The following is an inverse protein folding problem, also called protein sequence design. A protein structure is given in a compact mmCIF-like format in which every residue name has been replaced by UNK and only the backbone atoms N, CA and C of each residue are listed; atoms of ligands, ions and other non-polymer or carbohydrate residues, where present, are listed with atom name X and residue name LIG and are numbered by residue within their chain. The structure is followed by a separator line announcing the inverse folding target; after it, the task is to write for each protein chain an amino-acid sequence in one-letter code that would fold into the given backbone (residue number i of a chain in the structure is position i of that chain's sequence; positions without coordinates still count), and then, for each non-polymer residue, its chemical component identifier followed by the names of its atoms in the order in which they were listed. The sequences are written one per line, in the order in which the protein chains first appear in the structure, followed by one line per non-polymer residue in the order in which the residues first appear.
data_IF_987776402132
#
_entry.id   IF_987776402132
#
_cell.length_a   1.000
_cell.length_b   1.000
_cell.length_c   1.000
_cell.angle_alpha   90.00
_cell.angle_beta   90.00
_cell.angle_gamma   90.00
#
_symmetry.space_group_name_H-M   'P 1'
#
loop_
_entity.id
_entity.type
_entity.pdbx_description
1 polymer ?
#
# COMPACT_ATOMS: atom_id res chain seq x y z
N UNK A 1 -1.98 -5.86 -13.49
CA UNK A 1 -2.95 -6.02 -12.76
C UNK A 1 -4.12 -4.69 -12.77
N UNK A 2 -3.51 -3.89 -12.25
CA UNK A 2 -4.43 -2.45 -12.36
C UNK A 2 -4.65 -2.00 -13.95
N UNK A 3 -3.71 -2.28 -14.94
CA UNK A 3 -3.69 -1.17 -16.17
C UNK A 3 -4.59 -2.54 -16.79
N UNK A 4 -4.31 -4.00 -16.83
CA UNK A 4 -5.61 -4.80 -16.99
C UNK A 4 -6.60 -5.34 -16.61
N UNK A 5 -7.07 -4.34 -15.83
CA UNK A 5 -8.40 -4.03 -15.37
C UNK A 5 -9.29 -2.93 -16.39
N UNK A 6 -8.41 -2.26 -16.79
CA UNK A 6 -9.13 -1.08 -17.52
C UNK A 6 -8.89 -1.23 -19.20
N UNK A 7 -8.02 -2.30 -19.34
CA UNK A 7 -7.41 -2.46 -20.32
C UNK A 7 -6.93 -4.38 -21.02
N UNK A 8 -8.09 -5.08 -21.48
CA UNK A 8 -7.38 -6.31 -21.11
C UNK A 8 -6.13 -6.43 -22.38
N UNK A 9 -5.93 -5.21 -23.41
CA UNK A 9 -5.09 -5.42 -23.90
C UNK A 9 -3.70 -5.43 -23.55
N UNK A 10 -3.21 -4.92 -22.30
CA UNK A 10 -1.92 -4.83 -21.33
C UNK A 10 -1.79 -5.73 -20.77
N UNK A 11 -1.02 -6.49 -20.92
CA UNK A 11 -0.78 -7.82 -19.76
C UNK A 11 0.01 -7.14 -18.61
N UNK A 12 -0.03 -8.07 -17.93
CA UNK A 12 1.13 -7.80 -17.00
C UNK A 12 2.59 -8.48 -16.89
N UNK A 13 3.85 -7.23 -16.44
CA UNK A 13 5.38 -7.48 -17.24
C UNK A 13 5.09 -8.48 -16.46
N UNK A 14 5.99 -9.67 -17.52
CA UNK A 14 6.03 -10.82 -17.25
C UNK A 14 7.73 -11.07 -16.51
N UNK A 15 8.79 -10.18 -16.23
CA UNK A 15 8.93 -10.47 -15.25
C UNK A 15 9.52 -9.08 -14.69
N UNK A 16 9.72 -9.30 -13.09
CA UNK A 16 9.52 -8.10 -12.34
C UNK A 16 10.67 -6.56 -12.67
N UNK A 17 9.46 -5.46 -12.13
CA UNK A 17 10.51 -4.28 -12.71
C UNK A 17 11.38 -3.55 -11.40
N UNK A 18 11.84 -2.88 -11.47
CA UNK A 18 12.79 -2.16 -10.58
C UNK A 18 11.67 -0.48 -10.45
N UNK A 19 11.43 0.06 -9.43
CA UNK A 19 10.52 0.72 -9.69
C UNK A 19 9.01 0.95 -9.95
N UNK A 20 8.64 -0.14 -10.37
CA UNK A 20 7.14 -0.29 -10.59
C UNK A 20 6.40 -0.52 -9.24
N UNK A 21 6.21 -1.44 -8.41
CA UNK A 21 5.09 -1.83 -7.15
C UNK A 21 5.95 -2.88 -5.84
N UNK A 22 5.47 -2.59 -4.96
CA UNK A 22 5.56 -3.56 -3.97
C UNK A 22 5.47 -4.93 -4.19
N UNK A 23 4.73 -5.47 -5.00
CA UNK A 23 4.71 -7.04 -5.50
C UNK A 23 6.09 -7.24 -6.53
N UNK A 24 6.69 -6.20 -7.14
CA UNK A 24 7.63 -6.44 -8.10
C UNK A 24 8.80 -6.27 -6.95
N UNK A 25 9.19 -5.20 -6.03
CA UNK A 25 10.23 -5.58 -5.00
C UNK A 25 10.18 -6.42 -4.36
N UNK A 26 9.02 -7.36 -3.93
CA UNK A 26 9.57 -8.04 -3.21
C UNK A 26 9.81 -9.67 -4.16
N UNK A 27 9.23 -9.87 -5.46
CA UNK A 27 9.87 -10.79 -6.28
C UNK A 27 11.36 -10.53 -6.39
N UNK A 28 11.59 -9.69 -6.70
CA UNK A 28 13.23 -9.37 -6.78
C UNK A 28 13.68 -9.82 -5.81
N UNK A 29 13.37 -9.00 -3.90
CA UNK A 29 14.25 -9.56 -3.27
C UNK A 29 14.15 -11.27 -3.20
N UNK A 30 13.40 -11.51 -2.93
CA UNK A 30 13.28 -13.27 -2.94
C UNK A 30 13.60 -14.34 -3.98
N UNK A 31 15.00 -13.60 -5.28
CA UNK A 31 14.91 -14.17 -6.35
C UNK A 31 14.17 -15.28 -7.03
N UNK A 32 13.49 -14.42 -6.77
CA UNK A 32 11.75 -15.54 -7.13
C UNK A 32 11.63 -15.56 -8.59
N UNK A 33 12.28 -16.65 -9.50
CA UNK A 33 12.10 -16.76 -11.15
C UNK A 33 10.64 -16.44 -11.17
N UNK A 34 10.01 -15.38 -12.71
CA UNK A 34 8.98 -15.46 -12.99
C UNK A 34 8.34 -16.39 -13.45
N UNK A 35 8.55 -17.94 -12.95
CA UNK A 35 7.51 -18.94 -13.23
C UNK A 35 6.40 -18.73 -11.93
N UNK A 36 5.48 -18.06 -12.30
CA UNK A 36 4.08 -18.12 -11.34
C UNK A 36 4.34 -19.46 -10.79
N UNK A 37 4.30 -19.68 -9.28
CA UNK A 37 4.66 -20.82 -8.90
C UNK A 37 2.99 -21.11 -8.71
N UNK A 38 2.12 -21.94 -9.43
CA UNK A 38 1.24 -22.08 -9.28
C UNK A 38 1.33 -23.59 -7.79
N UNK A 39 0.87 -23.31 -6.78
CA UNK A 39 1.14 -24.32 -5.64
C UNK A 39 -0.11 -25.14 -6.01
N UNK A 40 0.02 -26.39 -5.40
CA UNK A 40 -1.33 -27.46 -5.18
C UNK A 40 -1.51 -27.06 -4.30
N UNK A 41 -3.06 -26.87 -3.90
CA UNK A 41 -3.67 -26.83 -2.75
C UNK A 41 -4.67 -27.77 -2.18
N UNK A 42 -4.55 -28.78 -2.98
CA UNK A 42 -6.06 -29.47 -3.48
C UNK A 42 -6.46 -30.04 -2.17
N UNK A 43 -5.70 -30.51 -1.15
CA UNK A 43 -6.09 -31.44 0.06
C UNK A 43 -6.34 -30.40 1.19
N UNK A 44 -5.68 -28.94 1.02
CA UNK A 44 -5.87 -28.14 2.04
C UNK A 44 -7.32 -27.34 1.46
N UNK A 45 -7.71 -26.98 0.59
CA UNK A 45 -8.60 -26.49 0.08
C UNK A 45 -9.83 -27.29 -0.17
N UNK A 46 -9.93 -28.38 0.23
CA UNK A 46 -10.98 -29.72 0.14
C UNK A 46 -11.48 -29.65 1.73
N UNK A 47 -10.57 -29.62 2.50
CA UNK A 47 -10.46 -29.66 4.00
C UNK A 47 -11.16 -28.26 4.32
N UNK A 48 -10.90 -27.13 3.95
CA UNK A 48 -11.15 -25.97 3.96
C UNK A 48 -12.84 -25.76 3.43
N UNK A 49 -12.69 -26.35 2.03
CA UNK A 49 -14.36 -26.37 1.77
C UNK A 49 -15.51 -27.00 2.29
N UNK A 50 -15.09 -28.71 2.79
CA UNK A 50 -15.87 -29.11 3.60
C UNK A 50 -16.38 -28.59 4.81
N UNK A 51 -15.14 -27.26 5.95
CA UNK A 51 -15.47 -27.07 7.07
C UNK A 51 -15.97 -26.12 6.91
N UNK A 52 -16.56 -25.15 5.65
CA UNK A 52 -17.79 -24.07 5.29
C UNK A 52 -18.56 -24.84 4.70
N UNK A 53 -18.99 -25.73 3.78
CA UNK A 53 -19.95 -26.27 3.44
C UNK A 53 -20.89 -27.23 4.56
N UNK A 54 -20.55 -28.49 5.34
CA UNK A 54 -20.73 -29.39 5.89
C UNK A 54 -20.84 -29.03 7.42
N UNK A 55 -20.14 -28.07 8.01
CA UNK A 55 -20.10 -27.78 9.52
C UNK A 55 -20.42 -26.49 9.73
N UNK A 56 -20.24 -25.48 8.51
CA UNK A 56 -20.85 -24.21 8.95
C UNK A 56 -21.69 -23.60 7.88
N UNK A 57 -22.27 -24.34 6.93
CA UNK A 57 -23.25 -24.13 6.12
C UNK A 57 -23.35 -23.08 5.45
N UNK A 58 -22.07 -21.91 4.78
CA UNK A 58 -22.17 -20.61 4.84
C UNK A 58 -22.82 -19.66 5.60
N UNK A 59 -22.93 -19.95 7.03
CA UNK A 59 -23.19 -19.20 7.84
C UNK A 59 -22.28 -18.60 9.02
N UNK A 60 -20.88 -18.08 8.37
CA UNK A 60 -19.62 -17.89 8.75
C UNK A 60 -18.89 -17.37 7.80
N UNK A 61 -18.30 -16.32 8.66
CA UNK A 61 -16.95 -15.78 7.72
C UNK A 61 -15.69 -16.62 8.09
N UNK A 62 -14.85 -16.35 7.32
CA UNK A 62 -13.86 -17.17 6.77
C UNK A 62 -12.96 -18.15 8.66
N UNK A 63 -12.54 -16.90 8.98
CA UNK A 63 -11.61 -17.51 10.52
C UNK A 63 -12.20 -18.59 11.05
N UNK A 64 -13.78 -18.62 11.00
CA UNK A 64 -14.24 -19.79 11.90
C UNK A 64 -13.96 -21.19 11.16
N UNK A 65 -14.32 -21.30 9.87
CA UNK A 65 -13.92 -22.57 9.37
C UNK A 65 -12.44 -22.75 9.69
N UNK A 66 -11.53 -21.90 9.35
CA UNK A 66 -9.91 -21.86 9.82
C UNK A 66 -9.55 -22.30 11.09
N UNK A 67 -10.01 -21.84 11.88
CA UNK A 67 -10.13 -22.13 13.28
C UNK A 67 -10.25 -23.70 13.15
N UNK A 68 -11.62 -24.29 12.80
CA UNK A 68 -11.72 -25.21 13.13
C UNK A 68 -11.06 -26.04 12.51
N UNK A 69 -10.51 -26.31 10.85
CA UNK A 69 -9.64 -26.91 10.55
C UNK A 69 -8.15 -27.06 11.08
N UNK A 70 -7.83 -26.31 11.78
CA UNK A 70 -6.32 -25.56 12.88
C UNK A 70 -6.71 -26.61 14.23
N UNK A 71 -7.69 -26.59 14.26
CA UNK A 71 -8.21 -27.52 15.56
C UNK A 71 -8.25 -26.43 17.13
N UNK A 72 -7.85 -25.02 16.63
CA UNK A 72 -8.33 -24.15 17.22
C UNK A 72 -9.67 -23.26 17.58
N UNK A 73 -10.95 -23.84 17.99
CA UNK A 73 -12.29 -23.66 18.14
C UNK A 73 -12.49 -23.13 20.00
N UNK A 74 -13.46 -22.25 19.40
CA UNK A 74 -13.91 -21.17 20.69
C UNK A 74 -14.94 -22.48 21.66
N UNK A 75 -15.08 -21.94 22.41
CA UNK A 75 -15.77 -22.73 23.84
C UNK A 75 -16.74 -23.14 23.06
N UNK A 76 -18.12 -22.20 22.65
CA UNK A 76 -19.10 -21.89 22.47
C UNK A 76 -19.14 -22.57 20.75
N UNK A 77 -18.30 -23.02 20.19
CA UNK A 77 -17.79 -23.50 19.05
C UNK A 77 -18.04 -25.46 19.14
N UNK A 78 -17.44 -25.95 20.27
CA UNK A 78 -17.75 -26.87 20.54
C UNK A 78 -18.35 -28.05 20.01
N UNK A 79 -19.32 -27.46 20.04
CA UNK A 79 -20.68 -28.46 19.63
C UNK A 79 -20.60 -28.77 18.08
N UNK A 80 -19.66 -28.40 17.45
CA UNK A 80 -19.86 -28.71 15.86
C UNK A 80 -18.64 -29.85 15.60
N UNK A 81 -18.27 -29.90 16.63
CA UNK A 81 -16.63 -31.13 16.80
C UNK A 81 -17.35 -32.46 17.06
N UNK A 82 -18.67 -32.51 17.00
CA UNK A 82 -19.55 -33.84 17.61
C UNK A 82 -19.38 -34.41 16.11
N UNK A 83 -19.06 -36.21 16.42
CA UNK A 83 -20.21 -36.87 15.39
C UNK A 83 -18.72 -37.13 14.16
N UNK A 84 -19.21 -37.02 12.55
CA UNK A 84 -18.54 -37.30 11.74
C UNK A 84 -17.66 -36.08 11.13
N UNK A 85 -17.75 -34.84 12.10
CA UNK A 85 -17.34 -33.27 11.53
C UNK A 85 -15.80 -34.04 12.69
N UNK A 86 -16.04 -34.29 13.65
CA UNK A 86 -14.62 -35.10 14.64
C UNK A 86 -13.02 -35.23 14.02
N UNK A 87 -13.80 -35.93 12.71
CA UNK A 87 -12.79 -35.97 11.37
C UNK A 87 -11.35 -35.33 10.85
N UNK A 88 -12.48 -34.50 10.60
CA UNK A 88 -11.89 -32.91 9.94
C UNK A 88 -11.96 -31.90 11.02
N UNK A 89 -11.80 -32.02 12.39
CA UNK A 89 -11.55 -31.22 13.20
C UNK A 89 -9.73 -31.02 13.25
N UNK A 90 -8.68 -30.57 13.25
CA UNK A 90 -7.52 -30.34 13.40
C UNK A 90 -6.77 -30.82 12.65
N UNK A 91 -6.96 -31.26 11.43
CA UNK A 91 -6.48 -31.63 10.15
C UNK A 91 -5.24 -31.23 9.81
N UNK A 92 -5.76 -29.49 9.90
CA UNK A 92 -4.62 -28.41 9.60
C UNK A 92 -3.69 -28.03 10.31
N UNK A 93 -3.55 -28.90 11.41
CA UNK A 93 -2.94 -28.07 12.71
C UNK A 93 -1.25 -27.68 12.14
N UNK A 94 -0.62 -28.79 11.51
CA UNK A 94 0.63 -28.32 10.42
C UNK A 94 0.67 -27.05 9.77
N UNK A 95 -0.33 -26.37 9.29
CA UNK A 95 -0.52 -24.73 8.79
C UNK A 95 -0.57 -23.93 10.01
N UNK A 96 0.40 -22.88 9.85
CA UNK A 96 -0.29 -21.61 10.55
C UNK A 96 -0.93 -21.02 10.18
N UNK A 97 -1.82 -20.22 10.90
CA UNK A 97 -3.20 -19.39 10.77
C UNK A 97 -2.86 -18.45 9.41
N UNK A 98 -2.00 -17.60 10.15
CA UNK A 98 -1.41 -16.71 8.67
C UNK A 98 -1.55 -17.51 7.48
N UNK A 99 -0.99 -18.39 7.15
CA UNK A 99 -1.27 -19.72 5.62
C UNK A 99 -2.81 -19.69 5.71
N UNK A 100 -3.29 -20.27 6.37
CA UNK A 100 -4.96 -20.46 6.30
C UNK A 100 -5.32 -19.17 5.90
N UNK A 101 -5.11 -17.95 6.30
CA UNK A 101 -5.57 -16.89 6.21
C UNK A 101 -5.26 -16.48 4.26
N UNK A 102 -4.41 -16.61 4.43
CA UNK A 102 -3.30 -16.56 2.98
C UNK A 102 -4.02 -16.96 1.90
N UNK A 103 -4.48 -18.29 2.09
CA UNK A 103 -5.13 -19.17 1.06
C UNK A 103 -6.06 -19.18 1.01
N UNK A 104 -7.39 -18.84 2.16
CA UNK A 104 -8.69 -18.33 1.91
C UNK A 104 -8.66 -16.93 1.09
N UNK A 105 -7.90 -15.74 1.29
CA UNK A 105 -7.31 -14.86 0.22
C UNK A 105 -7.38 -15.04 -0.99
N UNK A 106 -6.96 -15.90 -1.52
CA UNK A 106 -6.09 -16.30 -2.57
C UNK A 106 -7.21 -17.29 -3.57
N UNK A 107 -8.25 -18.50 -2.30
CA UNK A 107 -9.14 -18.83 -3.18
C UNK A 107 -10.82 -17.63 -3.62
N UNK A 108 -10.27 -16.43 -2.25
CA UNK A 108 -11.42 -15.62 -2.78
C UNK A 108 -10.95 -14.99 -4.11
N UNK A 109 -9.70 -14.52 -4.16
CA UNK A 109 -9.50 -13.62 -5.64
C UNK A 109 -9.84 -14.38 -6.72
N UNK A 110 -9.18 -15.76 -6.71
CA UNK A 110 -9.27 -16.60 -7.77
C UNK A 110 -10.82 -17.08 -8.16
N UNK A 111 -11.65 -16.87 -7.40
CA UNK A 111 -13.14 -16.97 -7.59
C UNK A 111 -13.65 -18.08 -6.79
N UNK A 112 -13.11 -19.13 -6.18
CA UNK A 112 -14.08 -20.62 -5.49
C UNK A 112 -14.58 -19.90 -4.43
N UNK A 113 -14.21 -18.98 -3.20
CA UNK A 113 -15.23 -18.57 -2.37
C UNK A 113 -15.53 -16.95 -2.68
N UNK A 114 -16.88 -16.63 -2.35
CA UNK A 114 -17.49 -15.59 -2.70
C UNK A 114 -18.01 -15.22 -1.21
N UNK A 115 -18.15 -13.81 -0.73
CA UNK A 115 -18.55 -13.43 0.35
C UNK A 115 -20.15 -12.99 0.07
N UNK A 116 -21.29 -13.45 0.75
CA UNK A 116 -22.55 -13.25 0.95
C UNK A 116 -22.97 -12.37 2.40
N UNK A 117 -23.60 -11.16 2.16
CA UNK A 117 -24.51 -10.89 3.43
C UNK A 117 -25.96 -11.24 3.30
N UNK A 118 -25.90 -12.05 3.94
CA UNK A 118 -27.53 -12.47 4.49
C UNK A 118 -28.06 -11.32 5.78
N UNK A 119 -29.75 -10.98 5.40
CA UNK A 119 -30.24 -10.31 5.71
C UNK A 119 -29.88 -9.03 6.53
N UNK A 120 -30.34 -8.48 7.55
CA UNK A 120 -29.52 -7.01 7.82
C UNK A 120 -28.54 -7.33 8.76
N UNK A 121 -27.63 -8.00 8.16
CA UNK A 121 -26.53 -8.00 8.81
C UNK A 121 -25.21 -6.63 8.21
N UNK A 122 -25.14 -5.42 9.23
CA UNK A 122 -24.59 -4.42 9.29
C UNK A 122 -23.28 -4.47 8.93
N UNK A 123 -22.84 -5.73 9.89
CA UNK A 123 -21.42 -6.00 10.00
C UNK A 123 -20.86 -7.40 9.60
N UNK A 124 -20.17 -7.38 8.67
CA UNK A 124 -19.49 -8.99 8.20
C UNK A 124 -20.35 -9.24 7.05
N UNK A 125 -19.69 -9.96 6.37
CA UNK A 125 -20.06 -11.08 4.97
C UNK A 125 -19.64 -12.97 5.50
N UNK A 126 -20.81 -13.28 4.95
CA UNK A 126 -20.10 -15.20 5.09
C UNK A 126 -19.78 -15.72 4.07
N UNK A 127 -18.71 -16.52 4.20
CA UNK A 127 -17.91 -17.16 3.31
C UNK A 127 -18.98 -18.16 2.41
N UNK A 128 -18.87 -18.60 1.43
CA UNK A 128 -19.65 -19.33 0.47
C UNK A 128 -18.79 -19.98 -0.23
N UNK A 129 -19.14 -21.16 -0.71
CA UNK A 129 -18.45 -21.98 -1.87
C UNK A 129 -19.05 -20.93 -3.45
N UNK A 130 -18.40 -20.99 -4.25
CA UNK A 130 -19.05 -20.18 -5.80
C UNK A 130 -19.21 -21.79 -6.52
N UNK A 131 -19.86 -21.65 -7.42
CA UNK A 131 -20.32 -23.11 -8.23
C UNK A 131 -19.05 -23.60 -9.05
N UNK A 132 -18.11 -23.02 -8.68
CA UNK A 132 -16.72 -23.38 -9.62
C UNK A 132 -16.34 -24.40 -8.43
N UNK A 133 -15.91 -24.27 -7.22
CA UNK A 133 -15.66 -24.60 -6.51
C UNK A 133 -16.46 -26.00 -5.64
N UNK A 134 -17.89 -25.77 -5.72
CA UNK A 134 -19.12 -26.67 -5.83
C UNK A 134 -19.02 -28.11 -6.55
N UNK A 135 -18.65 -27.62 -8.03
CA UNK A 135 -18.29 -28.27 -9.29
C UNK A 135 -16.73 -29.43 -8.69
N UNK A 136 -15.75 -28.52 -8.62
CA UNK A 136 -14.77 -29.01 -8.38
C UNK A 136 -14.93 -30.52 -6.88
N UNK A 137 -15.68 -29.57 -6.14
CA UNK A 137 -15.43 -30.71 -4.44
C UNK A 137 -16.83 -32.00 -4.77
N UNK A 138 -17.38 -31.83 -5.79
CA UNK A 138 -18.23 -32.94 -6.34
C UNK A 138 -17.40 -33.79 -7.30
N UNK A 139 -16.44 -33.25 -7.85
CA UNK A 139 -15.97 -34.26 -9.21
C UNK A 139 -14.53 -34.86 -8.50
N UNK A 140 -14.47 -35.12 -6.86
CA UNK A 140 -13.47 -35.47 -6.02
C UNK A 140 -12.15 -35.29 -7.01
N UNK A 141 -11.61 -34.19 -7.68
CA UNK A 141 -10.48 -34.14 -8.13
C UNK A 141 -9.73 -33.80 -6.57
N UNK A 142 -8.41 -34.09 -6.84
CA UNK A 142 -7.29 -34.09 -5.48
C UNK A 142 -6.24 -32.73 -5.77
N UNK A 143 -6.20 -32.33 -6.51
CA UNK A 143 -5.07 -31.22 -7.48
C UNK A 143 -5.74 -29.78 -7.40
N UNK A 144 -5.75 -28.95 -6.54
CA UNK A 144 -6.49 -27.36 -7.28
C UNK A 144 -4.60 -26.95 -6.78
N UNK A 145 -4.65 -26.07 -8.55
CA UNK A 145 -3.06 -25.40 -8.66
C UNK A 145 -4.16 -23.61 -8.56
N UNK A 146 -3.20 -23.00 -7.53
CA UNK A 146 -3.38 -21.83 -7.55
C UNK A 146 -2.00 -21.05 -7.58
N UNK A 147 -2.19 -19.79 -8.26
CA UNK A 147 -1.09 -18.86 -8.59
C UNK A 147 -1.21 -18.03 -7.19
N UNK A 148 0.13 -18.72 -6.21
CA UNK A 148 0.64 -18.46 -4.86
C UNK A 148 0.77 -16.75 -4.52
N UNK A 149 -0.14 -16.20 -3.87
CA UNK A 149 0.38 -14.73 -3.20
C UNK A 149 1.47 -14.87 -3.03
N UNK A 150 2.88 -13.99 -2.49
CA UNK A 150 4.21 -13.57 -1.81
C UNK A 150 3.77 -13.71 -0.79
N UNK A 151 2.56 -13.72 0.29
CA UNK A 151 2.11 -13.61 1.70
C UNK A 151 2.12 -15.49 2.17
N UNK A 152 1.11 -16.10 1.43
CA UNK A 152 1.21 -17.64 1.19
C UNK A 152 2.52 -18.46 0.67
N UNK A 153 2.91 -17.76 0.15
CA UNK A 153 4.75 -18.08 -0.42
C UNK A 153 5.34 -18.12 0.93
N UNK A 154 5.65 -16.81 1.95
CA UNK A 154 6.43 -16.50 2.65
C UNK A 154 5.56 -17.32 3.95
N UNK A 155 4.49 -17.65 4.20
CA UNK A 155 3.79 -18.31 5.10
C UNK A 155 4.48 -19.91 4.88
N UNK A 156 4.44 -20.30 3.92
CA UNK A 156 4.89 -21.58 3.30
C UNK A 156 6.04 -22.10 3.53
N UNK A 157 6.98 -21.35 3.43
CA UNK A 157 8.37 -21.47 3.55
C UNK A 157 9.00 -20.76 4.90
N UNK A 158 8.26 -20.44 6.07
CA UNK A 158 7.70 -20.13 7.69
C UNK A 158 7.74 -21.62 8.44
N UNK A 159 7.70 -22.94 7.85
CA UNK A 159 7.48 -23.89 8.72
C UNK A 159 8.76 -24.91 8.69
N UNK A 160 9.46 -24.63 10.17
CA UNK A 160 9.89 -25.45 10.99
C UNK A 160 10.44 -24.70 12.10
N UNK A 161 9.72 -24.50 12.77
CA UNK A 161 9.90 -24.36 14.91
C UNK A 161 8.61 -25.15 15.65
N UNK A 162 8.16 -26.01 15.31
CA UNK A 162 7.17 -26.67 16.16
C UNK A 162 7.47 -27.81 16.39
N UNK A 163 8.41 -28.26 17.63
CA UNK A 163 8.53 -29.40 18.42
C UNK A 163 7.65 -28.94 19.79
N UNK A 164 6.52 -29.54 20.21
CA UNK A 164 6.17 -29.89 21.16
C UNK A 164 6.39 -30.74 22.16
N UNK A 165 6.46 -30.54 23.40
CA UNK A 165 6.35 -31.02 24.82
C UNK A 165 6.87 -30.29 26.07
N UNK A 166 5.73 -29.80 26.90
CA UNK A 166 6.46 -30.89 28.66
C UNK A 166 6.76 -29.47 29.19
N UNK A 167 6.13 -28.89 29.97
CA UNK A 167 6.48 -28.78 31.49
C UNK A 167 6.87 -27.40 31.93
N UNK A 168 6.06 -27.00 32.70
CA UNK A 168 6.29 -26.09 33.75
C UNK A 168 7.10 -24.49 33.76
N UNK A 169 6.26 -23.10 34.22
CA UNK A 169 6.03 -21.94 34.69
C UNK A 169 6.00 -20.63 33.29
N UNK A 170 6.00 -19.48 34.12
CA UNK A 170 5.04 -18.55 33.20
C UNK A 170 6.19 -17.69 32.71
N UNK A 171 6.61 -18.03 30.89
CA UNK A 171 7.43 -16.66 30.29
C UNK A 171 6.35 -15.76 29.50
N UNK A 172 7.21 -14.67 29.86
CA UNK A 172 6.52 -13.60 29.42
C UNK A 172 5.75 -13.21 27.82
N UNK A 173 5.09 -13.01 27.54
CA UNK A 173 4.48 -12.81 26.43
C UNK A 173 5.17 -11.96 25.87
N UNK A 174 6.49 -12.16 25.16
CA UNK A 174 7.13 -11.65 24.51
C UNK A 174 6.15 -10.94 22.88
N UNK A 175 5.71 -9.49 23.05
CA UNK A 175 5.31 -8.53 22.08
C UNK A 175 6.28 -8.97 20.35
N UNK A 176 5.14 -9.99 19.47
CA UNK A 176 6.03 -10.68 18.30
C UNK A 176 6.57 -9.32 18.03
N UNK A 177 7.64 -9.01 18.04
CA UNK A 177 8.17 -7.83 16.99
C UNK A 177 7.96 -7.61 15.80
N UNK A 178 7.17 -6.28 15.60
CA UNK A 178 6.82 -6.04 14.08
C UNK A 178 7.89 -7.12 12.90
N UNK A 179 8.36 -7.82 12.64
CA UNK A 179 9.25 -8.50 11.36
C UNK A 179 8.64 -7.27 10.24
N UNK A 180 9.57 -6.30 9.85
CA UNK A 180 9.62 -5.88 9.16
C UNK A 180 9.67 -6.79 7.45
N UNK A 181 8.72 -6.26 6.45
CA UNK A 181 8.84 -7.02 5.02
C UNK A 181 9.88 -6.86 4.68
N UNK A 182 10.99 -6.70 4.85
CA UNK A 182 12.33 -6.35 4.64
C UNK A 182 13.35 -8.32 5.20
N UNK A 183 13.83 -8.63 4.23
CA UNK A 183 14.93 -10.09 4.53
C UNK A 183 15.34 -9.63 5.34
N UNK A 184 15.92 -10.76 6.01
CA UNK A 184 17.16 -11.09 7.16
C UNK A 184 18.30 -10.03 6.55
N UNK A 185 19.09 -9.99 5.95
CA UNK A 185 19.97 -9.12 4.99
C UNK A 185 19.47 -7.67 4.32
N UNK A 186 20.12 -6.95 4.87
CA UNK A 186 20.22 -5.60 4.00
C UNK A 186 20.79 -5.48 2.68
N UNK A 187 19.89 -5.62 1.93
CA UNK A 187 20.32 -5.61 0.78
C UNK A 187 20.93 -4.54 -0.17
N UNK A 188 20.39 -3.60 0.28
CA UNK A 188 20.75 -2.06 -0.06
C UNK A 188 21.06 -1.34 1.07
N UNK A 189 22.65 -1.15 1.56
CA UNK A 189 22.66 -0.13 2.07
C UNK A 189 22.62 1.30 1.80
N UNK A 190 21.62 1.97 2.70
CA UNK A 190 21.45 3.66 2.62
C UNK A 190 23.16 4.17 2.33
N UNK A 191 22.96 4.61 0.50
CA UNK A 191 24.18 5.39 0.08
C UNK A 191 23.93 6.65 0.29
N UNK A 192 24.53 7.72 0.64
CA UNK A 192 23.73 9.15 0.96
C UNK A 192 23.83 9.58 -0.95
N UNK A 193 22.46 10.27 -0.89
CA UNK A 193 22.58 10.98 -2.65
C UNK A 193 24.16 11.11 -3.08
N UNK A 194 25.05 11.52 -2.19
CA UNK A 194 26.18 12.03 -3.05
C UNK A 194 27.39 10.97 -3.58
N UNK A 195 26.71 9.16 -3.41
CA UNK A 195 27.34 7.93 -3.69
C UNK A 195 27.19 8.00 -5.00
N UNK A 196 25.73 8.91 -5.30
CA UNK A 196 25.40 8.57 -7.08
C UNK A 196 25.96 9.88 -7.90
N UNK A 197 26.89 9.17 -8.58
CA UNK A 197 27.54 10.54 -9.67
C UNK A 197 26.56 11.01 -10.57
N UNK A 198 25.19 9.98 -10.79
CA UNK A 198 23.71 10.76 -11.44
C UNK A 198 23.06 11.80 -10.88
N UNK A 199 23.05 11.48 -9.30
CA UNK A 199 22.53 12.64 -8.65
C UNK A 199 23.69 13.78 -7.92
N UNK A 200 24.87 13.58 -8.34
CA UNK A 200 25.88 14.62 -8.34
C UNK A 200 25.97 15.67 -9.72
N UNK A 201 25.14 15.73 -10.71
CA UNK A 201 24.74 16.63 -11.43
C UNK A 201 24.12 17.40 -11.00
N UNK A 202 24.88 18.19 -10.74
CA UNK A 202 24.79 20.32 -10.57
C UNK A 202 23.53 20.47 -10.15
N UNK A 203 23.57 20.42 -8.47
CA UNK A 203 23.15 21.27 -7.62
C UNK A 203 24.34 22.49 -6.82
N UNK A 204 25.55 22.41 -8.29
CA UNK A 204 26.37 23.64 -8.43
C UNK A 204 25.88 25.18 -7.50
N UNK A 205 24.60 25.50 -8.23
CA UNK A 205 23.67 26.35 -7.65
C UNK A 205 23.08 25.95 -6.25
N UNK A 206 23.76 25.13 -5.11
CA UNK A 206 23.32 25.19 -3.79
C UNK A 206 23.61 26.60 -3.52
N UNK A 207 22.55 27.56 -3.65
CA UNK A 207 21.79 29.37 -3.32
C UNK A 207 22.37 29.11 -1.94
N UNK A 208 22.46 29.85 -0.86
CA UNK A 208 22.66 29.97 0.24
C UNK A 208 21.58 30.31 1.09
N UNK A 209 20.75 30.56 0.55
CA UNK A 209 19.17 31.36 0.69
C UNK A 209 18.24 29.99 0.53
N UNK A 210 18.22 28.68 0.52
CA UNK A 210 17.23 27.57 0.63
C UNK A 210 16.20 28.16 2.57
N UNK A 211 16.74 28.36 3.46
CA UNK A 211 15.84 28.85 4.87
C UNK A 211 15.31 30.06 4.44
N UNK A 212 15.60 30.52 3.79
CA UNK A 212 14.67 32.28 3.29
C UNK A 212 14.10 32.20 2.28
N UNK A 213 14.37 31.31 1.74
CA UNK A 213 13.40 31.23 0.11
C UNK A 213 12.30 30.82 0.63
N UNK A 214 12.51 29.52 1.77
CA UNK A 214 11.24 28.40 2.63
C UNK A 214 10.27 29.49 3.28
N UNK A 215 11.04 30.92 4.27
CA UNK A 215 10.71 31.79 4.72
C UNK A 215 9.49 32.55 3.66
N UNK A 216 10.34 33.39 2.67
CA UNK A 216 9.54 33.85 2.40
C UNK A 216 8.02 33.12 1.33
N UNK A 217 8.73 32.13 1.26
CA UNK A 217 7.48 30.74 0.33
C UNK A 217 5.95 30.96 1.58
N UNK A 218 6.74 30.91 2.73
CA UNK A 218 5.55 30.78 4.02
C UNK A 218 4.89 32.29 4.01
N UNK A 219 5.35 33.00 4.01
CA UNK A 219 4.95 34.85 3.72
C UNK A 219 4.10 34.93 2.65
N UNK A 220 4.09 34.40 1.77
CA UNK A 220 3.98 34.53 0.33
C UNK A 220 2.21 33.65 0.60
N UNK A 221 2.17 32.70 1.40
CA UNK A 221 1.20 31.52 1.76
C UNK A 221 0.02 32.08 2.78
N UNK A 222 0.59 33.22 3.68
CA UNK A 222 -0.20 33.66 4.26
C UNK A 222 -0.80 34.91 3.58
N UNK A 223 0.24 35.35 2.68
CA UNK A 223 -0.82 36.48 1.70
C UNK A 223 -1.64 35.92 1.20
N UNK A 224 -1.49 34.80 0.65
CA UNK A 224 -2.82 33.94 -0.26
C UNK A 224 -3.49 33.83 0.97
N UNK A 225 -3.71 33.74 1.63
CA UNK A 225 -4.85 32.82 2.84
C UNK A 225 -5.88 34.26 3.25
N UNK A 226 -4.86 35.28 3.17
CA UNK A 226 -5.86 36.41 3.09
C UNK A 226 -6.21 37.28 2.45
N UNK A 227 -5.76 37.24 1.07
CA UNK A 227 -6.55 36.99 -0.03
C UNK A 227 -7.80 36.43 -0.19
N UNK A 228 -7.69 34.85 -0.02
CA UNK A 228 -8.37 34.23 -0.38
C UNK A 228 -9.72 34.50 0.15
N UNK A 229 -9.34 34.64 1.94
CA UNK A 229 -10.39 35.44 3.00
C UNK A 229 -11.41 36.36 2.54
N UNK A 230 -10.54 37.62 2.15
CA UNK A 230 -10.62 38.82 1.32
C UNK A 230 -11.80 39.02 0.29
N UNK A 231 -11.62 37.95 -0.76
CA UNK A 231 -11.94 37.57 -2.16
C UNK A 231 -13.23 36.80 -2.05
N UNK A 232 -13.28 35.75 -0.57
CA UNK A 232 -14.22 34.66 0.09
C UNK A 232 -14.17 33.44 -1.29
N UNK A 233 -13.07 33.76 -1.59
CA UNK A 233 -12.14 32.31 -2.74
C UNK A 233 -11.49 30.88 -2.02
N UNK A 234 -11.51 30.15 -2.97
CA UNK A 234 -10.06 29.06 -2.32
C UNK A 234 -8.59 29.44 -2.93
N UNK A 235 -7.65 29.28 -2.04
CA UNK A 235 -6.49 29.39 -1.64
C UNK A 235 -5.58 29.24 -3.59
N UNK A 236 -6.23 28.42 -3.79
CA UNK A 236 -5.62 27.44 -4.92
C UNK A 236 -6.08 28.51 -6.26
N UNK A 237 -7.23 29.25 -6.14
CA UNK A 237 -7.69 29.99 -7.07
C UNK A 237 -7.00 31.44 -7.19
N UNK A 238 -6.31 31.75 -6.13
CA UNK A 238 -5.44 33.01 -6.34
C UNK A 238 -4.25 32.86 -6.85
N UNK A 239 -3.72 31.63 -6.09
CA UNK A 239 -2.47 31.50 -6.79
C UNK A 239 -2.21 29.72 -6.90
N UNK A 240 -1.35 28.78 -7.61
CA UNK A 240 -0.88 27.62 -7.68
C UNK A 240 0.06 27.55 -6.65
N UNK A 241 0.69 25.95 -5.84
CA UNK A 241 1.51 26.01 -5.55
C UNK A 241 3.08 26.23 -6.03
N UNK A 242 2.70 26.00 -7.34
CA UNK A 242 3.53 26.09 -8.34
C UNK A 242 4.31 27.54 -8.62
N UNK A 243 3.10 28.33 -8.64
CA UNK A 243 3.62 29.73 -8.96
C UNK A 243 3.95 30.79 -8.02
N UNK A 244 3.64 29.85 -6.51
CA UNK A 244 4.32 30.40 -5.28
C UNK A 244 5.84 30.03 -5.27
N UNK A 245 6.12 29.21 -6.07
CA UNK A 245 7.69 28.80 -5.45
C UNK A 245 8.27 29.54 -6.53
N UNK A 246 7.74 29.64 -7.71
CA UNK A 246 8.25 30.33 -9.08
C UNK A 246 8.50 31.75 -8.14
N UNK A 247 7.42 32.35 -7.41
CA UNK A 247 7.48 33.67 -7.11
C UNK A 247 8.99 33.59 -5.68
N UNK A 248 8.72 32.31 -4.69
CA UNK A 248 9.91 32.61 -3.83
C UNK A 248 11.22 32.71 -4.45
N UNK A 249 11.28 31.89 -5.67
CA UNK A 249 12.46 31.52 -6.28
C UNK A 249 13.30 33.42 -7.40
N UNK A 250 12.24 33.51 -7.79
CA UNK A 250 12.13 34.74 -8.98
C UNK A 250 12.30 36.33 -8.41
N UNK A 251 11.61 36.14 -6.92
CA UNK A 251 11.31 37.49 -6.66
C UNK A 251 11.34 38.58 -7.46
N UNK A 252 9.79 38.69 -8.10
CA UNK A 252 9.53 39.82 -8.80
C UNK A 252 9.46 41.04 -8.17
N UNK A 253 10.06 42.17 -8.60
CA UNK A 253 9.79 43.91 -7.88
C UNK A 253 8.75 44.83 -8.21
N UNK A 254 8.67 43.40 -9.87
CA UNK A 254 7.41 44.58 -10.54
C UNK A 254 6.31 44.05 -11.72
N UNK A 255 5.27 44.73 -12.02
CA UNK A 255 3.97 43.96 -12.55
C UNK A 255 4.85 43.14 -13.47
N UNK A 256 5.76 44.12 -14.56
CA UNK A 256 6.52 43.24 -16.03
C UNK A 256 7.01 42.49 -15.02
N UNK A 257 8.11 41.98 -14.14
CA UNK A 257 8.69 40.84 -13.78
C UNK A 257 7.63 39.83 -13.15
N UNK A 258 6.51 39.98 -12.83
CA UNK A 258 5.86 38.70 -12.96
C UNK A 258 5.27 38.42 -14.52
N UNK A 259 5.18 38.78 -15.22
CA UNK A 259 4.89 38.17 -16.59
C UNK A 259 5.96 36.95 -16.95
N UNK A 260 7.48 36.97 -16.06
CA UNK A 260 7.97 35.71 -16.26
C UNK A 260 7.49 34.16 -15.80
N UNK A 261 6.55 34.51 -14.79
CA UNK A 261 5.59 33.27 -14.42
C UNK A 261 4.30 33.11 -15.51
N UNK A 262 4.96 31.83 -16.30
CA UNK A 262 3.59 31.48 -17.15
C UNK A 262 2.77 30.87 -16.62
N UNK A 263 2.54 30.34 -15.16
CA UNK A 263 1.71 29.68 -14.36
C UNK A 263 0.49 30.39 -14.04
N UNK A 264 0.66 31.84 -14.13
CA UNK A 264 -0.61 33.05 -13.07
C UNK A 264 -1.22 33.90 -15.06
N UNK A 265 -2.07 33.49 -14.84
CA UNK A 265 -3.40 34.43 -15.57
C UNK A 265 -3.23 35.60 -15.63
N UNK A 266 -3.47 36.44 -16.29
CA UNK A 266 -3.05 37.67 -16.29
C UNK A 266 -4.15 38.95 -15.87
N UNK A 267 -5.38 38.02 -15.67
CA UNK A 267 -6.19 38.82 -14.74
C UNK A 267 -5.78 38.46 -13.22
N UNK A 268 -5.23 37.83 -12.68
CA UNK A 268 -4.55 37.32 -11.52
C UNK A 268 -3.52 37.83 -10.94
N UNK A 269 -3.02 38.26 -12.01
CA UNK A 269 -1.81 39.24 -12.05
C UNK A 269 -2.12 40.53 -12.12
N UNK A 270 -2.66 41.15 -12.88
CA UNK A 270 -3.52 42.41 -12.22
C UNK A 270 -4.08 42.54 -10.64
N UNK A 271 -5.17 41.84 -10.45
CA UNK A 271 -5.62 41.62 -9.27
C UNK A 271 -5.14 41.81 -7.85
N UNK A 272 -3.78 40.41 -7.43
CA UNK A 272 -3.21 39.97 -6.87
C UNK A 272 -1.84 40.22 -6.70
N UNK A 273 -1.14 40.98 -8.20
CA UNK A 273 0.38 40.79 -8.16
C UNK A 273 0.78 41.83 -7.21
N UNK A 274 -0.11 43.11 -7.17
CA UNK A 274 0.69 43.57 -6.49
C UNK A 274 1.37 43.51 -4.88
N UNK A 275 0.55 43.02 -4.11
CA UNK A 275 0.15 42.42 -2.78
C UNK A 275 0.95 41.12 -2.73
N UNK A 276 1.30 40.70 -3.61
CA UNK A 276 2.58 39.84 -3.87
C UNK A 276 3.46 40.50 -3.70
N UNK A 277 4.02 40.93 -4.89
CA UNK A 277 5.53 42.11 -4.93
C UNK A 277 5.59 42.70 -3.52
N UNK A 278 4.49 43.72 -3.01
CA UNK A 278 4.70 43.88 -1.62
C UNK A 278 5.51 43.20 -0.43
N UNK A 279 4.94 42.15 -0.21
CA UNK A 279 5.19 41.63 0.55
C UNK A 279 7.05 40.73 -0.12
N UNK A 280 7.29 40.86 -1.11
CA UNK A 280 8.36 40.22 -1.78
C UNK A 280 9.23 41.57 -1.36
N UNK A 281 9.31 42.64 -1.66
CA UNK A 281 10.30 43.87 -1.39
C UNK A 281 10.05 44.10 -0.02
N UNK A 282 9.20 43.75 1.20
CA UNK A 282 9.37 43.69 2.56
C UNK A 282 10.43 42.89 2.79
N UNK A 283 10.45 41.49 2.18
CA UNK A 283 10.70 40.49 2.67
C UNK A 283 12.49 40.81 2.24
N UNK A 284 12.72 41.14 1.10
CA UNK A 284 13.92 41.78 -0.09
C UNK A 284 14.55 42.64 0.90
N UNK A 285 14.00 43.55 1.22
CA UNK A 285 14.56 45.10 2.00
C UNK A 285 14.98 44.22 3.37
N UNK A 286 14.17 43.51 3.92
CA UNK A 286 14.55 42.79 5.20
C UNK A 286 16.17 42.16 5.42
N UNK A 287 16.27 41.53 4.33
CA UNK A 287 16.79 40.43 4.01
C UNK A 287 17.84 40.43 3.14
N UNK A 288 18.47 41.72 2.68
CA UNK A 288 18.94 42.09 1.76
C UNK A 288 19.96 41.31 0.46
N UNK A 289 18.36 41.06 -0.31
CA UNK A 289 18.14 39.80 -1.44
C UNK A 289 18.17 40.44 -2.63
N UNK A 290 19.12 39.32 -3.85
CA UNK A 290 18.52 39.91 -5.13
C UNK A 290 16.83 39.81 -5.66
N UNK A 291 16.90 41.19 -6.46
CA UNK A 291 15.45 41.12 -7.04
C UNK A 291 15.77 40.83 -8.56
N UNK A 292 14.24 39.84 -9.11
CA UNK A 292 14.74 39.22 -10.68
C UNK A 292 15.77 38.51 -10.70
N UNK A 293 16.16 37.73 -10.35
CA UNK A 293 16.58 36.15 -10.19
C UNK A 293 16.03 35.45 -11.24
N UNK A 294 16.37 35.80 -12.78
CA UNK A 294 15.79 35.27 -13.71
C UNK A 294 16.55 34.13 -13.80
N UNK A 295 16.38 32.96 -14.18
CA UNK A 295 17.11 31.65 -14.89
C UNK A 295 17.36 31.71 -16.31
N UNK A 296 17.96 32.98 -16.70
CA UNK A 296 18.41 32.92 -18.15
C UNK A 296 19.47 31.80 -18.42
N UNK A 297 19.22 30.73 -17.94
CA UNK A 297 20.35 29.62 -18.61
C UNK A 297 19.82 28.49 -19.33
N UNK A 298 19.75 28.75 -20.41
CA UNK A 298 19.62 27.48 -21.64
C UNK A 298 20.97 26.71 -21.41
#
# INVERSE_FOLDING_TARGET
LLLSHFDPSIPAPAQPQADCCDNCDWQMNNQQSSSSKCIDVGKEARWLFQAIDDVYRGNSGLAKPVDFVRGSVRDKEKSRVRGSNAKIFGIGKERSDKWWKALGAQLRIHGWLMEVRRGDMAYGACVNLSDKAKKWYMSNVQSLMIEASPLLLAASAAKNKVTVAGGTAPTAVEDESRRRVLGPTRLRKYLPASAYPSLQTQSEDTIPNFPLVEELRRMLDNTRMELAKEYDCGPFQIASNKVLDQLANVRPDSVAALEAISDLPVERRQRFGQRFIDCIKEFVSTHQLDTNVSNSSM
#
